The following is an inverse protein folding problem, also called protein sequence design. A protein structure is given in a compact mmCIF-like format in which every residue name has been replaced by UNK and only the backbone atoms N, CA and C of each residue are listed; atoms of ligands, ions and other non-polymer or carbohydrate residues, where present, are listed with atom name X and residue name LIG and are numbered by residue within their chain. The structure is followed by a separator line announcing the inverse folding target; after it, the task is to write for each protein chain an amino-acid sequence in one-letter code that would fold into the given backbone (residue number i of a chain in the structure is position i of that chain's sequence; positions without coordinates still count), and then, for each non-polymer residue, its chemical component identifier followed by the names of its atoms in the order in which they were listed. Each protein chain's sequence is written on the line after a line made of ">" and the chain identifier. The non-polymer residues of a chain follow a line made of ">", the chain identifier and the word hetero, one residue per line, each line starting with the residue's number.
data_IF_224065459850
#
_entry.id   IF_224065459850
#
_cell.length_a   1.000
_cell.length_b   1.000
_cell.length_c   1.000
_cell.angle_alpha   90.00
_cell.angle_beta   90.00
_cell.angle_gamma   90.00
#
_symmetry.space_group_name_H-M   'P 1'
#
loop_
_entity.id
_entity.type
_entity.pdbx_description
1 polymer ?
#
# COMPACT_ATOMS: atom_id res chain seq x y z
N UNK A 1 -3.79 -13.23 8.94
CA UNK A 1 -3.05 -12.65 8.20
C UNK A 1 -3.68 -11.46 8.06
N UNK A 2 -4.01 -10.45 8.08
CA UNK A 2 -5.03 -9.61 8.06
C UNK A 2 -5.03 -9.14 6.60
N UNK A 3 -4.72 -9.57 5.71
CA UNK A 3 -5.04 -9.34 4.74
C UNK A 3 -6.33 -8.80 3.93
N UNK A 4 -7.88 -9.23 4.83
CA UNK A 4 -8.22 -8.81 4.05
C UNK A 4 -9.08 -7.78 4.54
N UNK A 5 -8.19 -6.90 5.00
CA UNK A 5 -8.30 -5.69 4.91
C UNK A 5 -9.66 -4.49 4.04
N UNK A 6 -10.54 -3.86 4.12
CA UNK A 6 -11.27 -3.37 3.02
C UNK A 6 -10.30 -1.92 2.61
N UNK A 7 -9.94 -1.82 1.25
CA UNK A 7 -9.34 -0.26 1.02
C UNK A 7 -10.62 -0.27 0.18
N UNK A 8 -10.50 1.14 -0.27
CA UNK A 8 -11.31 1.87 -1.33
C UNK A 8 -10.75 1.69 -2.12
N UNK A 9 -11.80 2.44 -3.43
CA UNK A 9 -11.08 2.37 -4.50
C UNK A 9 -10.45 3.11 -5.21
N UNK A 10 -10.14 4.46 -4.45
CA UNK A 10 -8.63 4.91 -4.50
C UNK A 10 -7.63 4.53 -4.03
N UNK A 11 -7.87 3.23 -2.74
CA UNK A 11 -7.03 2.61 -2.34
C UNK A 11 -6.23 1.59 -3.26
N UNK A 12 -7.49 1.08 -3.89
CA UNK A 12 -6.82 0.13 -4.07
C UNK A 12 -6.21 0.30 -5.89
N UNK A 13 -6.40 1.40 -6.36
CA UNK A 13 -5.88 1.80 -7.47
C UNK A 13 -4.41 2.33 -7.15
N UNK A 14 -4.73 2.90 -5.88
CA UNK A 14 -2.85 3.20 -5.28
C UNK A 14 -1.98 2.37 -5.28
N UNK A 15 -2.69 1.23 -4.55
CA UNK A 15 -1.82 -0.47 -4.41
C UNK A 15 -1.40 -0.51 -5.93
N UNK A 16 -2.10 -0.81 -6.79
CA UNK A 16 -1.73 -1.48 -8.25
C UNK A 16 -0.89 -0.73 -8.89
N UNK A 17 -1.00 0.66 -8.47
CA UNK A 17 0.10 1.69 -9.29
C UNK A 17 1.59 1.50 -8.61
N UNK A 18 1.36 1.33 -7.07
CA UNK A 18 2.67 1.09 -6.70
C UNK A 18 3.36 -0.07 -6.76
N UNK A 19 2.11 -1.49 -7.26
CA UNK A 19 2.75 -2.95 -7.20
C UNK A 19 3.49 -2.94 -8.64
N UNK A 20 2.84 -2.02 -9.77
CA UNK A 20 3.19 -2.26 -11.08
C UNK A 20 4.65 -1.73 -11.11
N UNK A 21 4.98 -0.14 -10.57
CA UNK A 21 5.63 0.41 -10.39
C UNK A 21 7.47 -0.54 -10.17
N UNK A 22 6.92 -1.24 -8.61
CA UNK A 22 7.86 -2.16 -8.30
C UNK A 22 8.55 -2.84 -9.38
N UNK A 23 7.16 -3.86 -9.57
CA UNK A 23 7.53 -4.98 -10.66
C UNK A 23 8.60 -4.27 -12.04
N UNK A 24 8.07 -3.46 -12.15
CA UNK A 24 8.94 -2.62 -13.28
C UNK A 24 10.60 -3.05 -13.07
N UNK A 25 10.49 -2.35 -11.29
CA UNK A 25 12.36 -2.34 -11.15
C UNK A 25 12.57 -3.64 -10.76
N UNK A 26 11.63 -4.67 -10.69
CA UNK A 26 12.68 -5.59 -11.04
C UNK A 26 12.36 -6.49 -9.77
N UNK A 27 11.38 -5.99 -8.93
CA UNK A 27 10.91 -7.09 -7.70
C UNK A 27 9.95 -8.03 -8.48
N UNK A 28 9.90 -8.89 -7.34
CA UNK A 28 8.59 -9.92 -7.68
C UNK A 28 7.15 -9.46 -7.10
N UNK A 29 6.57 -9.93 -7.50
CA UNK A 29 4.75 -9.43 -7.51
C UNK A 29 4.86 -9.97 -5.88
N UNK A 30 5.36 -10.94 -5.33
CA UNK A 30 5.07 -10.65 -3.55
C UNK A 30 5.59 -9.44 -3.01
N UNK A 31 6.80 -9.15 -3.53
CA UNK A 31 7.39 -8.12 -2.83
C UNK A 31 6.68 -6.58 -3.50
N UNK A 32 6.09 -6.95 -4.60
CA UNK A 32 5.76 -5.16 -5.08
C UNK A 32 4.22 -5.03 -4.40
N UNK A 33 3.79 -6.62 -3.70
CA UNK A 33 2.15 -6.19 -3.38
C UNK A 33 2.72 -5.98 -1.71
N UNK A 34 3.67 -6.46 -1.29
CA UNK A 34 4.18 -5.94 -0.01
C UNK A 34 4.13 -4.78 0.72
N UNK A 35 4.80 -4.26 -0.55
CA UNK A 35 5.50 -2.52 -0.99
C UNK A 35 4.16 -1.93 -0.88
N UNK A 36 3.27 -2.17 -2.06
CA UNK A 36 1.79 -1.35 -2.48
C UNK A 36 1.02 -1.31 -0.84
N UNK A 37 0.88 -2.32 -0.16
CA UNK A 37 -0.28 -2.40 0.98
C UNK A 37 0.51 -1.79 1.85
N UNK A 38 1.65 -1.65 2.29
CA UNK A 38 2.51 -0.84 3.34
C UNK A 38 2.12 0.13 2.79
N UNK A 39 2.49 0.75 1.72
CA UNK A 39 2.50 2.13 1.47
C UNK A 39 1.04 2.91 1.73
N UNK A 40 0.41 2.20 1.66
CA UNK A 40 -1.42 2.43 2.01
C UNK A 40 -1.06 2.80 2.88
N UNK A 41 -0.78 1.16 3.90
CA UNK A 41 -1.08 1.61 5.55
C UNK A 41 -0.60 2.54 5.91
N UNK A 42 0.33 2.72 5.51
CA UNK A 42 1.87 4.04 6.12
C UNK A 42 1.09 5.01 6.02
N UNK A 43 0.51 5.60 4.74
CA UNK A 43 -0.26 6.89 4.66
C UNK A 43 -1.61 6.82 5.62
N UNK A 44 -2.54 6.02 5.95
CA UNK A 44 -3.52 6.00 6.63
C UNK A 44 -3.61 6.41 7.89
N UNK A 45 -1.94 5.57 8.48
CA UNK A 45 -1.40 6.01 9.92
C UNK A 45 -1.37 7.14 10.34
N UNK A 46 -0.39 7.92 9.04
CA UNK A 46 -0.34 9.02 9.13
C UNK A 46 -0.79 10.14 9.48
N UNK A 47 -1.96 9.65 8.66
CA UNK A 47 -3.33 10.46 8.30
C UNK A 47 -4.12 10.47 9.75
N UNK A 48 -4.32 9.42 10.44
CA UNK A 48 -4.60 9.30 12.04
C UNK A 48 -3.40 9.66 13.24
N UNK A 49 -2.31 9.59 13.13
CA UNK A 49 -1.66 10.21 13.90
C UNK A 49 -1.30 11.35 13.60
N UNK A 50 -1.61 11.96 12.91
CA UNK A 50 -1.02 13.36 12.83
C UNK A 50 -1.66 14.41 14.10
N UNK A 51 -1.88 14.08 15.02
CA UNK A 51 -1.67 14.98 16.20
C UNK A 51 -1.76 14.64 16.77
N UNK A 52 -0.94 13.32 16.67
CA UNK A 52 -0.17 12.79 17.63
C UNK A 52 1.32 13.74 17.90
N UNK A 53 1.79 14.32 17.63
CA UNK A 53 2.44 14.96 17.67
C UNK A 53 2.78 16.06 18.09
#
# INVERSE_FOLDING_TARGET
>A
MPGKRHYTEKEKRQIEHIVESEKERGKSEDDAERIGYATVNKERNEKQDKKQK
#
